data_IF_538801172047
#
_entry.id   IF_538801172047
#
_cell.length_a   1.000
_cell.length_b   1.000
_cell.length_c   1.000
_cell.angle_alpha   90.00
_cell.angle_beta   90.00
_cell.angle_gamma   90.00
#
_symmetry.space_group_name_H-M   'P 1'
#
loop_
_entity.id
_entity.type
_entity.pdbx_description
1 polymer ?
#
# COMPACT_ATOMS: atom_id res chain seq x y z
N UNK A 1 -10.99 -14.38 10.66
CA UNK A 1 -12.13 -13.96 9.80
C UNK A 1 -13.68 -14.89 10.29
N UNK A 2 -14.67 -15.26 10.61
CA UNK A 2 -15.68 -16.20 10.82
C UNK A 2 -16.04 -16.10 9.31
N UNK A 3 -16.84 -17.69 8.66
CA UNK A 3 -17.26 -18.03 7.54
C UNK A 3 -18.35 -17.40 7.06
N UNK A 4 -19.38 -16.67 8.12
CA UNK A 4 -20.57 -16.26 8.24
C UNK A 4 -20.48 -15.00 8.03
N UNK A 5 -19.19 -14.16 8.81
CA UNK A 5 -19.06 -12.91 8.42
C UNK A 5 -18.50 -12.83 6.48
N UNK A 6 -17.81 -13.26 6.46
CA UNK A 6 -16.86 -13.63 5.40
C UNK A 6 -18.21 -13.32 4.14
N UNK A 7 -18.83 -14.03 3.84
CA UNK A 7 -20.36 -15.15 3.22
C UNK A 7 -20.80 -13.36 3.21
N UNK A 8 -21.09 -13.03 3.86
CA UNK A 8 -21.98 -11.86 4.53
C UNK A 8 -21.15 -9.93 3.46
N UNK A 9 -20.06 -9.98 3.46
CA UNK A 9 -19.16 -9.35 3.04
C UNK A 9 -18.68 -9.61 1.42
N UNK A 10 -18.98 -10.70 0.65
CA UNK A 10 -18.97 -10.88 -0.39
C UNK A 10 -20.05 -10.61 -1.00
N UNK A 11 -21.46 -10.67 -0.45
CA UNK A 11 -23.02 -10.55 -1.11
C UNK A 11 -22.73 -9.09 -1.09
N UNK A 12 -22.06 -8.40 0.19
CA UNK A 12 -22.16 -7.34 0.17
C UNK A 12 -21.38 -6.19 -0.60
N UNK A 13 -20.42 -6.96 -0.96
CA UNK A 13 -19.33 -5.93 -2.45
C UNK A 13 -20.42 -6.17 -3.63
N UNK A 14 -20.84 -7.19 -3.80
CA UNK A 14 -21.46 -7.57 -5.76
C UNK A 14 -22.59 -6.34 -5.45
N UNK A 15 -23.26 -6.43 -4.27
CA UNK A 15 -24.39 -5.13 -4.37
C UNK A 15 -23.72 -3.75 -4.11
N UNK A 16 -22.73 -3.48 -3.63
CA UNK A 16 -22.42 -1.88 -3.90
C UNK A 16 -21.46 -1.52 -5.29
N UNK A 17 -20.33 -3.05 -5.66
CA UNK A 17 -19.42 -2.97 -6.72
C UNK A 17 -20.21 -3.47 -7.57
N UNK A 18 -21.40 -3.39 -8.16
CA UNK A 18 -21.56 -4.47 -9.72
C UNK A 18 -20.86 -3.58 -11.04
N UNK A 19 -20.66 -4.90 -11.64
CA UNK A 19 -19.92 -4.31 -12.86
C UNK A 19 -20.37 -3.49 -13.50
N UNK A 20 -19.97 -2.46 -14.06
CA UNK A 20 -20.31 -1.22 -14.96
C UNK A 20 -20.84 -1.33 -16.30
N UNK A 21 -21.05 -1.60 -17.25
CA UNK A 21 -21.30 -1.55 -18.94
C UNK A 21 -20.26 0.19 -18.98
N UNK A 22 -19.76 -0.38 -20.04
CA UNK A 22 -19.61 1.05 -20.92
C UNK A 22 -20.17 1.55 -22.20
N UNK A 23 -20.56 3.27 -21.67
CA UNK A 23 -21.26 3.11 -23.01
C UNK A 23 -20.46 4.39 -23.25
N UNK A 24 -20.09 4.31 -25.12
CA UNK A 24 -19.82 5.64 -25.64
C UNK A 24 -20.19 6.80 -25.82
N UNK A 25 -19.63 7.58 -25.33
CA UNK A 25 -19.99 8.80 -25.54
C UNK A 25 -20.76 9.31 -24.34
N UNK A 26 -20.79 8.62 -23.01
CA UNK A 26 -21.62 8.59 -21.54
C UNK A 26 -20.82 8.31 -20.81
N UNK A 27 -19.96 7.04 -20.37
CA UNK A 27 -19.48 6.28 -19.34
C UNK A 27 -17.97 7.37 -19.12
N UNK A 28 -17.66 7.77 -17.92
CA UNK A 28 -16.18 8.59 -18.03
C UNK A 28 -15.39 7.68 -18.24
N UNK A 29 -14.33 8.08 -18.81
CA UNK A 29 -12.65 7.69 -19.03
C UNK A 29 -11.76 8.18 -18.17
N UNK A 30 -11.78 8.21 -17.07
CA UNK A 30 -10.69 8.69 -16.11
C UNK A 30 -9.32 8.58 -16.33
N UNK A 31 -8.56 9.20 -16.29
CA UNK A 31 -6.59 9.01 -16.52
C UNK A 31 -6.01 8.19 -15.45
N UNK A 32 -7.37 8.29 -14.11
CA UNK A 32 -6.63 7.23 -12.88
C UNK A 32 -7.65 6.59 -12.49
N UNK A 33 -7.56 5.54 -11.54
CA UNK A 33 -8.69 5.12 -10.53
C UNK A 33 -8.29 3.73 -10.01
N UNK A 34 -8.48 3.76 -8.91
CA UNK A 34 -8.67 2.46 -8.01
C UNK A 34 -9.34 1.19 -8.69
N UNK A 35 -8.59 0.50 -9.15
CA UNK A 35 -9.27 -1.15 -9.47
C UNK A 35 -8.79 -1.90 -7.43
N UNK A 36 -10.08 -2.48 -7.32
CA UNK A 36 -10.17 -3.75 -6.28
C UNK A 36 -11.19 -4.26 -6.86
N UNK A 37 -10.79 -5.64 -5.88
CA UNK A 37 -12.19 -6.74 -5.85
C UNK A 37 -12.58 -6.97 -4.08
N UNK A 38 -12.90 -7.85 -4.44
CA UNK A 38 -13.73 -8.25 -2.86
C UNK A 38 -12.18 -8.88 -1.70
N UNK A 39 -11.35 -8.84 -2.64
CA UNK A 39 -10.19 -9.33 -1.48
C UNK A 39 -9.77 -8.31 -0.52
N UNK A 40 -9.41 -6.78 -1.42
CA UNK A 40 -9.27 -5.81 -0.37
C UNK A 40 -9.93 -5.48 1.23
N UNK A 41 -11.51 -5.92 0.76
CA UNK A 41 -12.44 -5.72 2.09
C UNK A 41 -12.20 -6.77 2.45
N UNK A 42 -12.29 -7.84 2.46
CA UNK A 42 -11.46 -8.96 3.11
C UNK A 42 -10.61 -8.32 3.96
N UNK A 43 -9.34 -8.34 3.27
CA UNK A 43 -8.06 -8.07 4.25
C UNK A 43 -8.27 -6.64 5.22
N UNK A 44 -8.94 -5.80 4.45
CA UNK A 44 -9.47 -4.80 5.10
C UNK A 44 -9.90 -5.08 6.35
N UNK A 45 -10.79 -5.52 6.18
CA UNK A 45 -12.05 -5.92 6.97
C UNK A 45 -11.48 -7.15 8.66
N UNK A 46 -10.53 -8.11 7.96
CA UNK A 46 -9.31 -8.63 8.54
C UNK A 46 -8.55 -8.29 9.34
N UNK A 47 -7.66 -6.90 8.89
CA UNK A 47 -6.95 -5.77 9.71
C UNK A 47 -7.75 -5.35 10.79
N UNK A 48 -8.94 -4.84 10.62
CA UNK A 48 -9.48 -4.06 11.72
C UNK A 48 -10.03 -4.79 12.69
N UNK A 49 -10.51 -6.54 12.54
CA UNK A 49 -10.63 -6.86 13.51
C UNK A 49 -10.10 -7.45 14.40
N UNK A 50 -8.92 -7.93 13.58
CA UNK A 50 -7.89 -8.13 14.50
C UNK A 50 -7.39 -7.30 15.59
N UNK A 51 -7.48 -5.86 16.05
CA UNK A 51 -7.67 -5.20 16.85
C UNK A 51 -6.41 -4.64 17.33
N UNK A 52 -5.19 -4.99 16.45
CA UNK A 52 -4.15 -4.51 16.73
C UNK A 52 -3.52 -3.59 16.33
N UNK A 53 -3.89 -2.77 14.76
CA UNK A 53 -4.14 -1.49 14.29
C UNK A 53 -2.74 -0.17 13.99
N UNK A 54 -1.96 -1.04 14.83
CA UNK A 54 -0.39 -0.36 14.12
C UNK A 54 -0.03 -1.16 13.35
N UNK A 55 1.30 -1.10 13.26
CA UNK A 55 2.27 -1.64 11.82
C UNK A 55 2.25 -3.27 12.42
N UNK A 56 1.99 -4.53 11.46
CA UNK A 56 2.43 -5.52 11.79
C UNK A 56 2.18 -6.81 10.77
N UNK A 57 1.53 -7.85 11.62
CA UNK A 57 1.28 -8.86 10.69
C UNK A 57 1.28 -8.34 9.06
N UNK A 58 0.07 -7.88 8.78
CA UNK A 58 -0.31 -7.48 7.38
C UNK A 58 0.69 -5.99 6.57
N UNK A 59 1.15 -5.53 7.15
CA UNK A 59 2.49 -4.68 6.75
C UNK A 59 3.97 -5.22 6.47
N UNK A 60 4.24 -6.47 7.36
CA UNK A 60 5.03 -7.51 7.65
C UNK A 60 5.22 -8.17 6.26
N UNK A 61 4.34 -8.77 5.94
CA UNK A 61 3.74 -9.69 4.96
C UNK A 61 4.03 -8.85 3.58
N UNK A 62 3.51 -7.97 3.17
CA UNK A 62 3.45 -6.77 2.33
C UNK A 62 4.77 -6.48 2.13
N UNK A 63 5.56 -5.84 2.85
CA UNK A 63 7.33 -5.59 2.95
C UNK A 63 7.91 -7.13 1.92
N UNK A 64 7.56 -8.07 2.95
CA UNK A 64 8.32 -9.25 2.16
C UNK A 64 7.99 -9.62 0.76
N UNK A 65 6.22 -9.76 0.83
CA UNK A 65 5.99 -9.93 -0.96
C UNK A 65 6.48 -8.51 -1.80
N UNK A 66 6.60 -7.74 -1.89
CA UNK A 66 6.66 -6.12 -2.59
C UNK A 66 8.47 -6.41 -2.74
N UNK A 67 9.22 -6.58 -1.76
CA UNK A 67 10.47 -7.20 -1.20
C UNK A 67 11.05 -7.82 -2.32
N UNK A 68 10.51 -9.36 -2.46
CA UNK A 68 10.37 -10.45 -3.49
C UNK A 68 10.12 -10.10 -4.65
N UNK A 69 8.89 -9.22 -4.78
CA UNK A 69 8.54 -9.03 -6.12
C UNK A 69 9.44 -7.98 -7.01
N UNK A 70 9.66 -6.73 -6.02
CA UNK A 70 10.78 -5.54 -6.75
C UNK A 70 12.02 -6.42 -6.94
N UNK A 71 12.78 -7.37 -6.92
CA UNK A 71 13.78 -7.82 -6.47
C UNK A 71 14.78 -7.19 -5.39
N UNK A 72 14.13 -6.69 -4.39
CA UNK A 72 14.97 -5.61 -3.63
C UNK A 72 15.51 -6.74 -2.51
N UNK A 73 16.44 -6.29 -1.51
CA UNK A 73 16.73 -7.22 -0.12
C UNK A 73 15.97 -6.90 1.14
N UNK A 74 15.07 -5.24 0.83
CA UNK A 74 14.24 -4.85 1.88
C UNK A 74 13.61 -4.17 0.94
N UNK A 75 12.17 -3.89 1.87
CA UNK A 75 10.87 -2.82 1.82
C UNK A 75 10.99 -2.43 3.07
N UNK A 76 10.29 -1.16 3.16
CA UNK A 76 9.93 -0.43 4.34
C UNK A 76 8.56 0.63 3.81
N UNK A 77 7.32 -0.04 4.68
CA UNK A 77 6.28 0.73 4.34
C UNK A 77 6.30 2.09 4.79
N UNK A 78 5.89 3.02 4.32
CA UNK A 78 5.83 4.51 4.80
C UNK A 78 4.09 4.85 4.75
N UNK A 79 3.56 6.04 5.17
CA UNK A 79 2.27 6.69 5.47
C UNK A 79 2.23 7.41 3.45
N UNK A 80 3.01 7.56 2.69
CA UNK A 80 3.09 8.00 1.31
C UNK A 80 4.31 7.84 0.42
N UNK A 81 4.03 8.23 -0.89
CA UNK A 81 5.35 8.27 -2.05
C UNK A 81 5.83 9.32 -1.53
N UNK A 82 5.50 10.27 -0.93
CA UNK A 82 6.51 11.82 -0.79
C UNK A 82 7.08 11.15 0.49
N UNK A 83 6.40 10.39 1.38
CA UNK A 83 7.29 10.38 2.80
C UNK A 83 8.30 9.38 2.21
N UNK A 84 8.61 8.55 1.16
CA UNK A 84 9.51 7.63 0.94
C UNK A 84 10.21 8.37 0.70
N UNK A 85 10.13 9.17 -0.41
CA UNK A 85 10.68 10.01 -1.42
C UNK A 85 12.11 11.18 -0.16
N UNK A 86 11.38 11.14 1.04
CA UNK A 86 11.80 12.22 2.16
C UNK A 86 12.78 11.46 2.97
N UNK A 87 12.14 10.31 3.20
CA UNK A 87 12.93 9.03 3.90
C UNK A 87 13.85 8.72 3.15
N UNK A 88 14.15 8.52 2.16
CA UNK A 88 15.29 8.17 1.26
C UNK A 88 16.47 9.40 1.48
N UNK A 89 16.04 10.15 0.78
CA UNK A 89 17.07 11.44 1.01
C UNK A 89 17.50 11.57 2.38
N UNK A 90 17.01 11.53 3.59
CA UNK A 90 17.19 11.76 4.86
C UNK A 90 17.98 10.77 5.06
N UNK A 91 17.67 9.28 4.82
CA UNK A 91 18.69 8.58 5.59
C UNK A 91 20.01 8.76 5.10
N UNK A 92 20.44 9.38 3.78
CA UNK A 92 21.64 10.17 3.04
C UNK A 92 22.38 10.68 4.04
N UNK A 93 21.62 11.79 4.91
CA UNK A 93 22.07 12.56 5.88
C UNK A 93 22.94 11.97 7.52
N UNK A 94 22.81 10.90 7.33
CA UNK A 94 22.66 9.82 8.79
C UNK A 94 24.47 9.65 8.99
N UNK A 95 24.30 9.68 10.41
CA UNK A 95 26.08 9.89 10.67
C UNK A 95 26.66 8.29 10.96
N UNK A 96 25.86 7.54 10.18
CA UNK A 96 26.13 6.38 10.26
C UNK A 96 27.14 5.89 9.11
N UNK A 97 26.81 6.76 8.24
CA UNK A 97 27.89 6.67 6.89
C UNK A 97 28.50 7.28 7.42
N UNK A 98 30.10 6.90 6.29
CA UNK A 98 30.87 7.34 5.91
C UNK A 98 30.99 9.29 5.70
N UNK A 99 31.41 9.94 6.56
CA UNK A 99 31.45 11.29 6.49
C UNK A 99 31.44 11.80 5.07
N UNK A 100 32.98 11.19 4.39
CA UNK A 100 32.94 11.66 2.77
C UNK A 100 31.68 11.17 2.03
N UNK A 101 30.30 10.51 2.33
CA UNK A 101 29.29 9.73 1.70
C UNK A 101 28.41 10.27 2.31
N UNK A 102 28.13 10.70 3.07
CA UNK A 102 27.35 11.88 3.40
C UNK A 102 26.52 12.65 3.00
N UNK A 103 25.66 12.88 2.47
CA UNK A 103 24.84 14.20 2.02
C UNK A 103 24.76 15.33 3.12
N UNK A 104 25.26 16.53 3.16
CA UNK A 104 24.97 17.84 3.97
C UNK A 104 24.79 18.79 2.63
N UNK A 105 24.23 19.92 3.56
CA UNK A 105 23.52 21.27 3.42
C UNK A 105 24.77 21.60 2.43
N UNK A 106 24.03 22.58 1.36
CA UNK A 106 24.70 22.84 0.25
C UNK A 106 25.62 21.74 -0.91
N UNK A 107 24.79 20.34 -0.43
CA UNK A 107 25.81 19.54 -1.41
C UNK A 107 24.61 19.18 -2.77
N UNK A 108 25.17 18.83 -3.80
CA UNK A 108 24.37 18.81 -5.15
C UNK A 108 23.12 17.62 -4.95
N UNK A 109 22.45 17.58 -5.74
CA UNK A 109 21.79 16.30 -5.80
C UNK A 109 21.12 15.89 -7.00
#
# INVERSE_FOLDING_TARGET
MEKRLRQALLEECRVKFPPKKFIPGQSPVPASGKVFDEQEILLATEAILDGWWTEGRFSDLFEEKISKWLGAKYAILVNSGSSANLLALSALKSARLEKKKRLSDGNEV
#
